data_IF_311284130662
#
_entry.id   IF_311284130662
#
_cell.length_a   1.000
_cell.length_b   1.000
_cell.length_c   1.000
_cell.angle_alpha   90.00
_cell.angle_beta   90.00
_cell.angle_gamma   90.00
#
_symmetry.space_group_name_H-M   'P 1'
#
loop_
_entity.id
_entity.type
_entity.pdbx_description
1 polymer ?
#
# COMPACT_ATOMS: atom_id res chain seq x y z
N UNK A 1 29.17 1.41 -42.42
CA UNK A 1 29.12 2.27 -41.79
C UNK A 1 29.57 2.16 -40.00
N UNK A 2 29.82 3.74 -39.26
CA UNK A 2 31.15 3.42 -37.68
C UNK A 2 29.47 3.03 -37.39
N UNK A 3 29.33 2.53 -36.25
CA UNK A 3 28.04 2.02 -35.12
C UNK A 3 28.53 2.74 -34.14
N UNK A 4 28.87 3.86 -33.72
CA UNK A 4 29.21 4.59 -32.39
C UNK A 4 27.65 4.84 -31.86
N UNK A 5 26.78 5.22 -32.42
CA UNK A 5 25.50 5.72 -31.62
C UNK A 5 24.51 4.22 -31.90
N UNK A 6 24.79 3.63 -30.03
CA UNK A 6 23.79 2.69 -29.92
C UNK A 6 22.99 2.95 -28.78
N UNK A 7 22.04 2.49 -28.71
CA UNK A 7 21.13 2.65 -27.74
C UNK A 7 21.61 1.71 -25.93
N UNK A 8 21.28 2.53 -25.15
CA UNK A 8 21.51 1.98 -23.94
C UNK A 8 20.29 1.00 -23.27
N UNK A 9 20.98 -0.15 -23.36
CA UNK A 9 19.53 -1.41 -23.05
C UNK A 9 19.86 -1.65 -21.62
N UNK A 10 21.07 -1.18 -20.79
CA UNK A 10 21.38 -1.09 -19.40
C UNK A 10 21.62 0.08 -18.79
N UNK A 11 21.02 0.33 -17.59
CA UNK A 11 21.33 1.74 -16.76
C UNK A 11 22.56 1.73 -16.65
N UNK A 12 23.48 2.58 -15.84
CA UNK A 12 24.52 2.64 -14.99
C UNK A 12 24.11 2.35 -13.36
N UNK A 13 24.82 1.17 -12.55
CA UNK A 13 24.48 1.30 -11.92
C UNK A 13 25.26 1.99 -10.52
N UNK A 14 24.65 2.52 -9.56
CA UNK A 14 25.23 3.22 -8.45
C UNK A 14 26.55 2.81 -7.93
N UNK A 15 26.94 2.16 -7.90
CA UNK A 15 27.95 1.56 -6.92
C UNK A 15 29.99 1.89 -7.18
N UNK A 16 29.83 2.05 -8.29
CA UNK A 16 31.00 2.36 -8.77
C UNK A 16 31.72 3.87 -8.65
N UNK A 17 30.86 4.57 -8.71
CA UNK A 17 30.86 6.12 -8.50
C UNK A 17 31.37 6.45 -7.18
N UNK A 18 31.90 7.81 -7.44
CA UNK A 18 33.11 8.49 -6.02
C UNK A 18 31.84 8.44 -5.06
N UNK A 19 30.54 8.51 -5.40
CA UNK A 19 29.71 9.04 -4.43
C UNK A 19 29.41 7.64 -3.37
N UNK A 20 29.77 5.98 -4.08
CA UNK A 20 28.94 5.25 -3.16
C UNK A 20 30.54 4.70 -2.52
N UNK A 21 31.60 5.15 -2.99
CA UNK A 21 33.17 4.57 -2.17
C UNK A 21 33.78 6.22 -1.80
N UNK A 22 33.87 6.17 -0.75
CA UNK A 22 34.67 7.63 -0.08
C UNK A 22 36.00 7.07 -1.20
N UNK A 23 36.20 8.08 -2.11
CA UNK A 23 37.72 8.12 -2.44
C UNK A 23 37.74 9.46 -2.52
N UNK A 24 38.37 10.24 -1.24
CA UNK A 24 38.27 12.00 -1.17
C UNK A 24 39.21 13.27 -2.36
N UNK A 25 38.63 12.87 -3.40
CA UNK A 25 38.64 13.65 -3.75
C UNK A 25 38.60 15.08 -3.63
N UNK A 26 39.86 15.76 -3.80
CA UNK A 26 39.85 17.83 -3.21
C UNK A 26 39.00 18.27 -4.33
N UNK A 27 37.92 17.79 -4.98
CA UNK A 27 37.30 18.72 -5.39
C UNK A 27 35.62 19.02 -4.87
N UNK A 28 35.32 20.30 -4.57
CA UNK A 28 34.10 19.98 -3.80
C UNK A 28 33.27 21.09 -4.84
N UNK A 29 32.24 20.74 -4.64
CA UNK A 29 31.13 21.74 -5.57
C UNK A 29 30.26 22.48 -5.03
N UNK A 30 29.70 23.88 -5.42
CA UNK A 30 29.32 24.72 -4.44
C UNK A 30 27.86 24.23 -3.89
N UNK A 31 26.83 23.12 -4.27
CA UNK A 31 25.96 22.53 -3.53
C UNK A 31 26.69 21.91 -1.94
N UNK A 32 27.75 21.74 -1.98
CA UNK A 32 28.47 20.66 -1.42
C UNK A 32 28.56 21.80 -0.09
N UNK A 33 28.75 23.13 -0.43
CA UNK A 33 29.06 23.82 0.74
C UNK A 33 27.97 24.02 1.71
N UNK A 34 28.05 24.33 3.00
CA UNK A 34 27.23 24.27 4.30
C UNK A 34 26.12 24.96 4.40
N UNK A 35 24.92 24.09 3.83
CA UNK A 35 23.42 25.34 3.85
C UNK A 35 22.58 23.92 4.92
N UNK A 36 21.69 24.84 5.28
CA UNK A 36 20.05 24.28 6.36
C UNK A 36 21.28 23.21 7.62
N UNK A 37 21.90 23.70 8.25
CA UNK A 37 22.88 22.76 9.88
C UNK A 37 21.83 22.86 10.54
N UNK A 38 20.45 23.33 10.21
CA UNK A 38 19.87 23.09 11.91
C UNK A 38 18.54 22.23 10.93
N UNK A 39 18.16 21.07 11.72
CA UNK A 39 17.25 20.37 11.47
C UNK A 39 16.03 21.09 12.04
N UNK A 40 14.71 21.25 11.63
CA UNK A 40 13.33 21.73 12.02
C UNK A 40 12.69 20.52 12.38
N UNK A 41 12.21 20.41 14.27
CA UNK A 41 11.39 19.41 14.50
C UNK A 41 10.30 19.78 14.09
N UNK A 42 9.20 18.53 14.37
CA UNK A 42 7.86 19.23 14.49
C UNK A 42 7.74 19.16 16.57
N UNK A 43 6.93 20.27 16.52
CA UNK A 43 6.45 20.69 17.56
C UNK A 43 5.48 19.26 18.22
N UNK A 44 5.25 18.56 19.55
CA UNK A 44 4.58 17.73 19.51
C UNK A 44 3.27 18.11 19.98
N UNK A 45 2.84 19.21 19.76
CA UNK A 45 1.59 19.49 19.62
C UNK A 45 0.68 18.46 18.80
N UNK A 46 0.88 17.68 17.52
CA UNK A 46 0.21 16.48 17.32
C UNK A 46 0.58 15.31 17.64
N UNK A 47 1.07 14.75 19.34
CA UNK A 47 0.91 13.71 19.90
C UNK A 47 -0.36 12.82 19.33
N UNK A 48 -0.77 12.18 18.73
CA UNK A 48 -1.97 11.57 18.75
C UNK A 48 -3.07 11.92 19.21
N UNK A 49 -3.85 12.91 18.60
CA UNK A 49 -5.15 13.06 18.66
C UNK A 49 -5.86 11.95 18.44
N UNK A 50 -6.53 11.78 20.09
CA UNK A 50 -7.52 10.40 20.27
C UNK A 50 -7.76 9.57 19.39
N UNK A 51 -7.97 8.47 18.72
CA UNK A 51 -8.36 7.76 17.24
C UNK A 51 -9.75 7.93 17.07
N UNK A 52 -10.82 8.31 18.18
CA UNK A 52 -12.23 8.66 17.93
C UNK A 52 -12.21 10.22 18.04
N UNK A 53 -11.35 10.98 18.60
CA UNK A 53 -11.53 12.70 18.25
C UNK A 53 -10.99 12.55 16.60
N UNK A 54 -10.06 12.05 16.15
CA UNK A 54 -10.17 11.93 14.56
C UNK A 54 -10.86 11.56 13.81
N UNK A 55 -11.63 10.31 14.23
CA UNK A 55 -13.19 10.07 13.66
C UNK A 55 -14.37 10.87 13.46
N UNK A 56 -14.42 11.48 15.37
CA UNK A 56 -15.46 12.55 14.86
C UNK A 56 -15.45 13.89 14.17
N UNK A 57 -14.23 13.96 13.48
CA UNK A 57 -13.69 15.46 13.44
C UNK A 57 -13.75 15.31 11.22
N UNK A 58 -13.17 13.95 11.07
CA UNK A 58 -13.40 13.29 10.03
C UNK A 58 -15.09 13.57 9.16
N UNK A 59 -15.74 12.76 10.37
CA UNK A 59 -17.25 12.65 9.62
C UNK A 59 -17.98 13.68 10.05
N UNK A 60 -17.35 15.34 11.00
CA UNK A 60 -18.13 16.93 10.76
C UNK A 60 -17.69 16.93 9.14
N UNK A 61 -16.16 16.60 8.76
CA UNK A 61 -15.64 17.20 7.67
C UNK A 61 -16.46 16.58 6.41
N UNK A 62 -16.60 15.70 6.08
CA UNK A 62 -17.26 14.67 5.52
C UNK A 62 -18.44 15.39 5.42
N UNK A 63 -19.41 15.44 6.31
CA UNK A 63 -21.00 15.63 6.59
C UNK A 63 -20.85 17.14 6.18
N UNK A 64 -19.92 17.75 6.05
CA UNK A 64 -19.70 18.93 5.58
C UNK A 64 -19.29 19.60 4.30
N UNK A 65 -18.61 18.76 3.84
CA UNK A 65 -18.10 18.42 2.31
C UNK A 65 -19.47 17.66 1.00
N UNK A 66 -19.99 16.90 1.45
CA UNK A 66 -20.85 16.29 1.37
C UNK A 66 -22.45 17.17 1.03
N UNK A 67 -22.79 18.32 2.13
CA UNK A 67 -23.79 19.09 2.04
C UNK A 67 -23.29 20.39 1.00
N UNK A 68 -21.79 21.03 1.44
CA UNK A 68 -21.14 22.05 0.37
C UNK A 68 -20.81 21.47 -0.60
N UNK A 69 -21.07 21.73 -2.07
CA UNK A 69 -20.23 21.20 -3.46
C UNK A 69 -18.80 21.96 -3.27
N UNK A 70 -17.79 21.75 -3.73
CA UNK A 70 -16.85 22.98 -3.39
C UNK A 70 -17.01 24.09 -4.48
N UNK A 71 -16.56 25.06 -3.95
CA UNK A 71 -17.25 26.30 -4.88
C UNK A 71 -15.44 26.30 -6.16
N UNK A 72 -15.88 25.91 -6.58
CA UNK A 72 -15.13 25.64 -8.20
C UNK A 72 -14.62 23.65 -8.21
N UNK A 73 -15.35 23.23 -8.52
CA UNK A 73 -14.94 22.13 -9.18
C UNK A 73 -13.45 22.30 -10.32
N UNK A 74 -12.58 22.11 -9.43
CA UNK A 74 -11.07 23.15 -10.28
C UNK A 74 -10.95 21.86 -11.59
N UNK A 75 -11.79 20.80 -11.73
CA UNK A 75 -11.92 20.09 -12.98
C UNK A 75 -13.26 20.45 -13.47
N UNK A 76 -13.52 21.14 -14.72
CA UNK A 76 -14.84 21.26 -15.33
C UNK A 76 -15.24 20.15 -15.94
N UNK A 77 -16.83 19.74 -15.79
CA UNK A 77 -17.44 19.20 -15.91
C UNK A 77 -17.43 18.50 -17.87
N UNK A 78 -16.17 19.49 -18.66
CA UNK A 78 -15.75 19.16 -19.78
C UNK A 78 -14.60 18.19 -20.31
N UNK A 79 -13.58 17.78 -18.76
CA UNK A 79 -13.25 17.77 -18.94
C UNK A 79 -13.00 15.94 -18.85
N UNK A 80 -14.23 15.30 -18.91
CA UNK A 80 -13.89 13.70 -19.59
C UNK A 80 -14.58 13.35 -21.01
N UNK A 81 -14.58 14.85 -21.87
CA UNK A 81 -14.43 14.70 -23.52
C UNK A 81 -12.93 14.46 -23.87
N UNK A 82 -12.47 13.32 -23.60
CA UNK A 82 -11.66 12.81 -24.55
C UNK A 82 -11.29 13.39 -26.39
N UNK A 83 -10.63 14.36 -26.62
CA UNK A 83 -10.85 15.40 -27.76
C UNK A 83 -10.24 13.92 -29.40
N UNK A 84 -9.79 12.78 -28.89
CA UNK A 84 -9.33 11.95 -29.70
C UNK A 84 -10.60 10.32 -29.67
N UNK A 85 -11.67 10.73 -28.87
CA UNK A 85 -12.63 9.67 -29.39
C UNK A 85 -13.68 10.14 -30.68
N UNK A 86 -13.10 9.94 -32.00
CA UNK A 86 -13.93 9.75 -33.01
C UNK A 86 -15.53 9.17 -32.47
N UNK A 87 -16.43 9.23 -32.83
CA UNK A 87 -17.52 8.74 -33.58
C UNK A 87 -18.14 7.43 -32.68
N UNK A 88 -19.97 8.00 -32.56
CA UNK A 88 -20.56 6.71 -32.34
C UNK A 88 -21.63 7.05 -31.67
N UNK A 89 -22.96 7.52 -31.75
CA UNK A 89 -24.20 7.93 -30.90
C UNK A 89 -24.71 6.66 -30.00
N UNK A 90 -24.77 6.51 -29.15
CA UNK A 90 -25.76 6.11 -28.33
C UNK A 90 -27.00 6.54 -26.96
N UNK A 91 -28.06 6.93 -28.31
CA UNK A 91 -29.04 6.75 -27.35
C UNK A 91 -29.68 5.99 -26.36
N UNK A 92 -29.67 6.86 -25.25
CA UNK A 92 -30.18 5.30 -24.22
C UNK A 92 -30.47 6.75 -23.29
N UNK A 93 -31.90 6.71 -23.65
CA UNK A 93 -33.09 7.12 -22.60
C UNK A 93 -32.95 6.48 -21.12
N UNK A 94 -33.99 7.19 -20.50
CA UNK A 94 -34.50 6.48 -19.42
C UNK A 94 -34.25 5.26 -18.79
N UNK A 95 -34.02 4.85 -17.13
CA UNK A 95 -35.01 5.01 -16.40
C UNK A 95 -34.35 5.31 -14.97
N UNK A 96 -35.01 6.17 -14.62
CA UNK A 96 -35.09 6.31 -12.64
C UNK A 96 -35.46 5.25 -11.70
N UNK A 97 -34.68 4.48 -11.73
CA UNK A 97 -35.16 3.14 -10.72
C UNK A 97 -34.37 3.60 -9.46
N UNK A 98 -34.74 4.36 -8.32
CA UNK A 98 -34.76 4.25 -7.25
C UNK A 98 -35.74 4.13 -6.73
N UNK A 99 -35.07 2.14 -6.34
CA UNK A 99 -35.40 1.25 -5.52
C UNK A 99 -34.59 0.56 -5.35
N UNK A 100 -33.80 1.65 -3.88
CA UNK A 100 -33.48 0.35 -2.96
C UNK A 100 -33.91 0.64 -1.26
N UNK A 101 -35.09 0.61 -0.90
CA UNK A 101 -35.50 0.48 0.56
C UNK A 101 -34.62 -0.82 1.14
N UNK A 102 -33.34 -0.39 1.33
CA UNK A 102 -32.59 -1.35 2.02
C UNK A 102 -32.19 -0.24 3.17
N UNK A 103 -32.74 -0.33 4.52
CA UNK A 103 -32.64 -0.18 5.57
C UNK A 103 -32.14 -1.63 6.24
N UNK A 104 -31.51 -2.44 6.85
CA UNK A 104 -30.84 -3.34 7.10
C UNK A 104 -29.54 -3.08 7.17
N UNK A 105 -28.46 -2.58 8.62
CA UNK A 105 -26.84 -2.41 8.12
C UNK A 105 -26.62 -3.11 9.68
N UNK A 106 -26.78 -4.13 9.59
CA UNK A 106 -26.29 -4.78 10.71
C UNK A 106 -25.84 -6.46 10.87
N UNK A 107 -25.80 -7.05 9.40
CA UNK A 107 -25.85 -8.58 9.57
C UNK A 107 -24.37 -9.13 8.72
N UNK A 108 -23.84 -8.19 8.22
CA UNK A 108 -22.68 -8.27 7.00
C UNK A 108 -21.17 -8.09 8.30
N UNK A 109 -21.12 -7.91 9.29
CA UNK A 109 -20.08 -7.23 10.53
C UNK A 109 -19.71 -8.86 11.44
N UNK A 110 -20.64 -9.65 11.21
CA UNK A 110 -20.60 -11.16 12.00
C UNK A 110 -20.23 -11.79 11.21
N UNK A 111 -20.49 -12.18 10.18
CA UNK A 111 -19.98 -12.60 8.92
C UNK A 111 -18.56 -12.51 9.17
N UNK A 112 -18.29 -11.49 8.54
CA UNK A 112 -16.82 -10.88 8.46
C UNK A 112 -15.93 -11.26 9.70
N UNK A 113 -16.44 -11.48 11.46
CA UNK A 113 -15.82 -12.09 12.53
C UNK A 113 -15.88 -12.92 12.30
N UNK A 114 -16.86 -14.10 12.25
CA UNK A 114 -16.79 -15.65 11.88
C UNK A 114 -15.84 -16.13 10.73
N UNK A 115 -15.61 -15.78 9.59
CA UNK A 115 -14.55 -15.51 8.91
C UNK A 115 -12.81 -15.70 9.27
N UNK A 116 -12.63 -14.77 10.68
CA UNK A 116 -11.90 -13.87 10.82
C UNK A 116 -11.38 -15.19 12.11
N UNK A 117 -12.56 -15.64 12.80
CA UNK A 117 -11.84 -16.73 13.58
C UNK A 117 -11.82 -18.07 13.28
N UNK A 118 -12.27 -18.32 12.28
CA UNK A 118 -11.76 -19.69 11.24
C UNK A 118 -10.59 -19.61 10.73
N UNK A 119 -10.25 -18.66 10.31
CA UNK A 119 -8.84 -18.20 9.62
C UNK A 119 -7.78 -18.41 10.93
N UNK A 120 -8.36 -17.92 11.98
CA UNK A 120 -7.21 -18.16 13.28
C UNK A 120 -6.99 -19.81 13.38
N UNK A 121 -8.26 -20.60 13.79
CA UNK A 121 -8.44 -21.87 13.97
C UNK A 121 -7.62 -22.64 13.29
N UNK A 122 -7.49 -22.42 11.77
CA UNK A 122 -6.93 -22.85 10.42
C UNK A 122 -5.37 -22.40 10.79
N UNK A 123 -5.18 -21.61 11.21
CA UNK A 123 -3.68 -21.05 11.08
C UNK A 123 -3.24 -21.92 12.52
N UNK A 124 -4.04 -21.66 13.60
CA UNK A 124 -3.11 -22.89 14.39
C UNK A 124 -2.88 -24.32 14.67
N UNK A 125 -4.25 -24.38 13.71
CA UNK A 125 -4.15 -26.28 13.52
C UNK A 125 -2.98 -26.26 12.48
N UNK A 126 -2.50 -25.66 11.69
CA UNK A 126 -1.50 -25.66 10.31
C UNK A 126 -0.14 -25.71 11.56
N UNK A 127 0.31 -24.79 12.11
CA UNK A 127 0.91 -24.83 13.20
C UNK A 127 1.38 -25.72 14.20
N UNK A 128 0.18 -26.29 14.68
CA UNK A 128 0.26 -27.77 15.21
C UNK A 128 0.68 -29.10 14.89
N UNK A 129 -0.11 -29.35 13.12
CA UNK A 129 0.35 -30.18 12.38
C UNK A 129 1.65 -30.26 12.02
N UNK A 130 2.50 -28.93 12.25
CA UNK A 130 3.86 -28.65 11.83
C UNK A 130 5.08 -29.12 12.44
N UNK A 131 4.42 -29.05 13.62
CA UNK A 131 4.84 -29.35 15.21
C UNK A 131 4.97 -30.64 15.50
N UNK A 132 3.86 -31.35 14.93
CA UNK A 132 3.28 -32.56 14.74
C UNK A 132 4.15 -33.02 14.09
N UNK A 133 4.67 -33.13 12.92
CA UNK A 133 5.19 -33.73 11.84
C UNK A 133 6.79 -33.66 12.31
N UNK A 134 7.19 -32.11 12.41
CA UNK A 134 8.64 -32.31 13.34
C UNK A 134 8.87 -33.84 14.35
N UNK A 135 8.05 -33.16 15.25
CA UNK A 135 8.04 -34.09 16.26
C UNK A 135 8.41 -35.28 16.02
N UNK A 136 7.40 -36.25 14.53
CA UNK A 136 7.51 -37.30 13.87
C UNK A 136 9.05 -37.78 13.36
N UNK A 137 8.85 -36.80 12.87
CA UNK A 137 10.53 -36.82 12.34
C UNK A 137 11.77 -37.24 12.89
N UNK A 138 11.93 -36.14 14.18
CA UNK A 138 12.66 -36.49 15.40
C UNK A 138 12.51 -37.59 15.75
N UNK A 139 11.63 -38.30 15.95
CA UNK A 139 11.15 -39.54 16.65
C UNK A 139 12.26 -40.90 15.61
N UNK A 140 11.50 -40.51 13.98
CA UNK A 140 12.29 -41.21 13.13
C UNK A 140 13.52 -41.60 13.07
N UNK A 141 14.33 -40.21 13.46
CA UNK A 141 15.71 -40.23 13.12
C UNK A 141 16.00 -41.05 14.31
N UNK A 142 15.50 -40.79 15.10
CA UNK A 142 16.01 -41.64 16.89
C UNK A 142 16.17 -42.89 16.27
N UNK A 143 15.06 -43.55 15.99
CA UNK A 143 14.52 -44.78 15.85
C UNK A 143 15.64 -45.14 14.48
N UNK A 144 15.61 -44.58 13.67
CA UNK A 144 16.96 -45.01 12.37
C UNK A 144 18.70 -45.01 13.26
N UNK A 145 18.48 -44.20 13.97
CA UNK A 145 20.27 -44.14 14.35
C UNK A 145 19.95 -45.02 15.34
N UNK A 146 18.75 -45.49 16.19
CA UNK A 146 18.91 -46.76 17.15
C UNK A 146 19.52 -47.73 16.68
N UNK A 147 18.66 -48.07 15.15
CA UNK A 147 18.66 -49.29 14.78
C UNK A 147 19.95 -49.41 13.63
N UNK A 148 20.90 -48.20 13.13
CA UNK A 148 22.19 -48.36 12.50
C UNK A 148 22.92 -49.08 13.81
N UNK A 149 22.69 -48.48 15.02
CA UNK A 149 23.52 -48.35 15.88
C UNK A 149 23.40 -50.33 16.90
N UNK A 150 22.50 -50.69 15.86
CA UNK A 150 22.46 -52.16 16.10
C UNK A 150 23.39 -53.74 15.14
#
# INVERSE_FOLDING_TARGET
MTTAHRPTFHNALGANSSSNQPIPTIFRRARDEPGHLTLKFRESKDKGSDKEALRRELEKKEAKGAIEPPPDSAFPEDCDEDPDAGGGGSDTESEADRDSSGSDDDEDDEEAELMRELAKIRAERAAEEAKAKAAEQAKEEEEERQQIAV
#
